data_IF_954759955363
#
_entry.id   IF_954759955363
#
_cell.length_a   1.000
_cell.length_b   1.000
_cell.length_c   1.000
_cell.angle_alpha   90.00
_cell.angle_beta   90.00
_cell.angle_gamma   90.00
#
_symmetry.space_group_name_H-M   'P 1'
#
loop_
_entity.id
_entity.type
_entity.pdbx_description
1 polymer ?
#
# COMPACT_ATOMS: atom_id res chain seq x y z
N UNK A 1 1.82 -0.52 5.39
CA UNK A 1 0.00 -1.38 5.60
C UNK A 1 -0.90 -0.65 6.43
N UNK A 2 -0.07 -0.92 7.94
CA UNK A 2 -1.13 -0.59 9.08
C UNK A 2 -1.44 1.01 8.96
N UNK A 3 -0.62 2.06 8.49
CA UNK A 3 -1.25 3.13 7.91
C UNK A 3 -2.28 3.66 7.54
N UNK A 4 -2.05 2.53 5.70
CA UNK A 4 -2.94 2.87 5.10
C UNK A 4 -4.30 2.36 5.80
N UNK A 5 -4.65 1.13 6.17
CA UNK A 5 -5.69 0.42 6.73
C UNK A 5 -6.35 1.59 7.77
N UNK A 6 -5.45 1.68 9.32
CA UNK A 6 -6.07 2.72 10.27
C UNK A 6 -7.00 3.94 9.55
N UNK A 7 -5.92 4.87 8.00
CA UNK A 7 -6.48 5.76 7.32
C UNK A 7 -8.05 5.43 7.04
N UNK A 8 -8.49 4.31 6.44
CA UNK A 8 -9.25 4.00 5.77
C UNK A 8 -10.44 3.60 7.09
N UNK A 9 -10.41 2.41 7.82
CA UNK A 9 -10.78 2.26 9.02
C UNK A 9 -11.78 3.68 9.88
N UNK A 10 -10.61 4.98 9.72
CA UNK A 10 -10.85 5.75 11.16
C UNK A 10 -11.96 6.46 9.89
N UNK A 11 -11.50 6.84 8.65
CA UNK A 11 -12.16 7.29 7.76
C UNK A 11 -13.82 7.20 7.79
N UNK A 12 -14.41 6.00 8.01
CA UNK A 12 -15.10 5.37 8.07
C UNK A 12 -15.53 5.46 9.38
N UNK A 13 -15.16 5.27 10.32
CA UNK A 13 -15.49 5.23 11.83
C UNK A 13 -16.19 6.69 11.72
N UNK A 14 -15.18 8.06 11.71
CA UNK A 14 -15.62 8.94 11.55
C UNK A 14 -16.86 9.46 10.63
N UNK A 15 -17.19 9.25 9.38
CA UNK A 15 -17.77 9.70 9.00
C UNK A 15 -19.13 8.95 8.74
N UNK A 16 -19.50 7.70 9.47
CA UNK A 16 -20.46 7.17 9.80
C UNK A 16 -21.57 8.05 10.23
N UNK A 17 -21.83 8.49 11.41
CA UNK A 17 -22.63 9.31 11.86
C UNK A 17 -23.65 10.49 11.17
N UNK A 18 -22.40 11.02 10.21
CA UNK A 18 -22.70 12.14 9.52
C UNK A 18 -22.98 11.32 7.91
N UNK A 19 -23.29 10.32 7.83
CA UNK A 19 -23.73 9.62 6.72
C UNK A 19 -25.18 9.12 6.99
N UNK A 20 -24.83 8.57 8.01
CA UNK A 20 -26.22 8.13 8.72
C UNK A 20 -27.36 9.10 9.11
N UNK A 21 -26.80 10.55 9.63
CA UNK A 21 -27.76 11.62 9.58
C UNK A 21 -28.42 12.09 8.36
N UNK A 22 -27.54 11.86 7.31
CA UNK A 22 -28.26 12.48 6.04
C UNK A 22 -28.71 11.58 5.25
N UNK A 23 -28.63 10.19 5.13
CA UNK A 23 -29.73 9.14 4.62
C UNK A 23 -30.80 9.40 5.65
N UNK A 24 -31.00 9.22 6.43
CA UNK A 24 -32.40 9.69 7.16
C UNK A 24 -33.06 10.94 6.81
N UNK A 25 -32.08 11.86 6.99
CA UNK A 25 -33.04 13.05 6.66
C UNK A 25 -33.51 12.96 5.12
N UNK A 26 -32.97 12.60 3.77
CA UNK A 26 -33.32 11.95 2.89
C UNK A 26 -34.98 11.23 2.87
N UNK A 27 -34.53 9.96 3.89
CA UNK A 27 -35.12 8.82 3.10
C UNK A 27 -36.81 9.59 4.45
N UNK A 28 -37.19 10.48 4.99
CA UNK A 28 -37.99 11.01 6.02
C UNK A 28 -38.61 12.01 4.25
N UNK A 29 -38.26 12.06 3.63
CA UNK A 29 -38.46 13.19 2.44
C UNK A 29 -38.94 12.29 1.16
N UNK A 30 -37.78 11.67 0.89
CA UNK A 30 -37.91 10.88 -0.66
C UNK A 30 -37.15 9.41 -0.31
N UNK A 31 -37.29 8.18 0.22
CA UNK A 31 -37.34 7.22 0.42
C UNK A 31 -36.10 6.59 -0.46
N UNK A 32 -36.61 6.87 -2.02
CA UNK A 32 -35.46 6.75 -2.93
C UNK A 32 -34.44 7.47 -3.04
N UNK A 33 -34.68 8.74 -2.99
CA UNK A 33 -33.16 9.53 -2.83
C UNK A 33 -31.76 9.25 -1.57
N UNK A 34 -32.62 8.56 -0.47
CA UNK A 34 -31.58 8.12 0.29
C UNK A 34 -30.97 6.59 -0.08
N UNK A 35 -31.79 5.65 -0.07
CA UNK A 35 -30.84 4.11 -1.47
C UNK A 35 -29.89 5.14 -2.24
N UNK A 36 -30.32 5.79 -3.33
CA UNK A 36 -29.18 6.82 -4.47
C UNK A 36 -28.07 6.89 -3.51
N UNK A 37 -28.45 7.96 -2.26
CA UNK A 37 -27.49 8.64 -1.58
C UNK A 37 -26.14 7.56 -0.74
N UNK A 38 -26.94 6.49 -0.60
CA UNK A 38 -26.04 5.05 -0.06
C UNK A 38 -25.84 4.18 -0.68
N UNK A 39 -25.86 4.22 -2.03
CA UNK A 39 -25.45 3.36 -3.08
C UNK A 39 -24.41 4.26 -3.58
N UNK A 40 -24.24 5.36 -3.55
CA UNK A 40 -23.04 6.03 -4.41
C UNK A 40 -22.18 6.28 -3.26
N UNK A 41 -22.92 6.51 -1.77
CA UNK A 41 -22.02 6.42 -1.09
C UNK A 41 -20.42 5.49 -1.13
N UNK A 42 -21.55 4.50 -0.77
CA UNK A 42 -20.58 2.70 -0.82
C UNK A 42 -20.05 2.62 -2.13
N UNK A 43 -20.14 3.22 -3.23
CA UNK A 43 -19.20 2.66 -4.58
C UNK A 43 -17.92 3.89 -4.39
N UNK A 44 -18.34 4.89 -3.57
CA UNK A 44 -17.63 5.79 -3.72
C UNK A 44 -16.27 5.04 -2.79
N UNK A 45 -17.03 4.89 -1.55
CA UNK A 45 -16.11 4.16 -0.14
C UNK A 45 -15.33 2.77 -0.56
N UNK A 46 -16.02 2.06 -1.77
CA UNK A 46 -15.23 1.30 -2.27
C UNK A 46 -14.43 1.34 -3.00
N UNK A 47 -14.16 2.34 -4.14
CA UNK A 47 -13.47 2.81 -4.95
C UNK A 47 -11.95 3.08 -4.31
N UNK A 48 -12.58 4.22 -3.52
CA UNK A 48 -11.50 4.76 -2.73
C UNK A 48 -10.52 3.56 -1.92
N UNK A 49 -10.86 2.85 -1.01
CA UNK A 49 -10.76 1.81 -0.92
C UNK A 49 -9.39 1.01 -1.29
N UNK A 50 -10.16 0.60 -2.98
CA UNK A 50 -9.39 -0.35 -3.65
C UNK A 50 -8.11 1.02 -4.34
N UNK A 51 -8.11 2.01 -4.70
CA UNK A 51 -7.30 2.98 -5.20
C UNK A 51 -6.28 3.28 -4.20
N UNK A 52 -6.51 3.28 -2.73
CA UNK A 52 -5.60 3.62 -1.41
C UNK A 52 -4.52 2.30 -1.10
N UNK A 53 -5.30 1.09 -1.27
CA UNK A 53 -4.71 0.32 -1.62
C UNK A 53 -3.76 -0.26 -2.62
N UNK A 54 -4.22 -0.21 -4.20
CA UNK A 54 -3.13 -0.30 -5.37
C UNK A 54 -2.22 0.59 -5.21
N UNK A 55 -2.01 2.41 -4.86
CA UNK A 55 -1.26 3.00 -4.29
C UNK A 55 -0.14 2.32 -3.51
N UNK A 56 -0.29 2.17 -2.44
CA UNK A 56 0.20 1.63 -1.50
C UNK A 56 0.92 -0.13 -2.44
N UNK A 57 0.15 -0.83 -2.94
CA UNK A 57 0.95 -2.21 -3.63
C UNK A 57 2.15 -1.39 -4.79
N UNK A 58 1.68 -0.47 -5.58
CA UNK A 58 2.36 0.13 -6.58
C UNK A 58 4.09 0.73 -5.33
N UNK A 59 3.71 1.41 -4.80
CA UNK A 59 4.57 1.83 -3.97
C UNK A 59 5.56 0.46 -3.38
N UNK A 60 5.03 -0.24 -2.92
CA UNK A 60 6.03 -0.91 -2.37
C UNK A 60 6.61 -2.35 -3.29
N UNK A 61 6.45 -2.27 -4.96
CA UNK A 61 6.45 -3.05 -5.96
C UNK A 61 7.60 -1.96 -6.02
N UNK A 62 7.71 -0.40 -6.48
CA UNK A 62 8.91 0.03 -6.73
C UNK A 62 9.89 0.31 -5.86
N UNK A 63 9.60 0.56 -4.27
CA UNK A 63 10.73 0.26 -3.30
C UNK A 63 11.78 -0.97 -3.20
N UNK A 64 10.84 -2.43 -3.74
CA UNK A 64 11.89 -3.70 -3.05
C UNK A 64 11.51 -4.68 -4.25
N UNK A 65 11.50 -4.12 -5.93
CA UNK A 65 11.61 -5.05 -6.61
C UNK A 65 12.73 -5.31 -7.12
N UNK A 66 13.41 -6.71 -7.68
CA UNK A 66 14.34 -6.64 -8.44
C UNK A 66 15.41 -7.12 -6.96
N UNK A 67 15.13 -7.61 -5.86
CA UNK A 67 16.13 -7.74 -4.74
C UNK A 67 17.15 -6.69 -4.40
N UNK A 68 16.74 -5.41 -4.89
CA UNK A 68 16.92 -3.69 -4.21
C UNK A 68 15.63 -3.34 -3.28
N UNK A 69 16.56 -2.37 -2.77
CA UNK A 69 15.61 -1.31 -1.99
C UNK A 69 16.22 0.11 -2.23
N UNK A 70 14.87 0.91 -2.84
CA UNK A 70 15.02 1.96 -2.94
C UNK A 70 15.15 3.32 -1.80
N UNK A 71 15.84 3.86 -2.03
CA UNK A 71 16.30 5.35 -0.56
C UNK A 71 14.76 6.16 -0.25
N UNK A 72 14.61 6.35 0.89
CA UNK A 72 13.26 7.05 1.00
C UNK A 72 14.04 8.14 1.48
N UNK A 73 13.14 9.66 1.39
CA UNK A 73 13.38 10.42 1.83
C UNK A 73 12.47 10.96 3.36
N UNK A 74 12.82 11.99 3.85
CA UNK A 74 12.37 11.98 5.33
C UNK A 74 10.97 12.17 5.22
N UNK A 75 10.38 12.72 4.41
CA UNK A 75 9.21 12.88 3.85
C UNK A 75 8.72 11.46 4.21
N UNK A 76 9.22 10.22 3.78
CA UNK A 76 8.58 8.83 3.13
C UNK A 76 8.36 8.70 2.10
N UNK A 77 8.40 9.69 1.01
CA UNK A 77 8.82 9.16 -0.16
C UNK A 77 10.00 8.25 -0.61
N UNK A 78 9.96 7.94 -1.85
CA UNK A 78 11.07 7.16 -2.57
C UNK A 78 11.69 8.72 -2.88
N UNK A 79 13.33 8.90 -2.27
CA UNK A 79 14.64 9.61 -2.37
C UNK A 79 15.01 9.19 -4.11
N UNK A 80 14.66 11.13 -4.71
CA UNK A 80 15.09 11.29 -6.09
C UNK A 80 16.33 11.88 -6.24
N UNK A 81 17.00 11.65 -6.94
CA UNK A 81 18.84 12.84 -6.76
C UNK A 81 18.23 14.19 -7.51
N UNK A 82 18.76 14.96 -7.66
CA UNK A 82 18.31 16.14 -8.36
C UNK A 82 18.51 15.86 -9.84
N UNK A 83 19.64 15.16 -10.01
CA UNK A 83 20.36 14.80 -12.03
C UNK A 83 19.85 13.75 -12.01
N UNK A 84 19.20 12.79 -11.79
CA UNK A 84 18.59 11.93 -12.07
C UNK A 84 17.03 11.33 -11.63
N UNK A 85 16.66 9.63 -12.20
CA UNK A 85 15.37 9.40 -12.42
C UNK A 85 15.27 7.87 -11.11
N UNK A 86 16.48 7.98 -10.29
CA UNK A 86 16.44 7.11 -9.04
C UNK A 86 18.10 7.20 -8.14
N UNK A 87 17.91 7.60 -7.08
CA UNK A 87 19.00 7.27 -6.08
C UNK A 87 19.52 6.36 -5.83
N UNK A 88 20.94 6.10 -5.72
CA UNK A 88 21.43 4.66 -5.32
C UNK A 88 20.97 3.67 -4.59
N UNK A 89 21.08 2.20 -5.03
CA UNK A 89 20.21 1.32 -4.86
C UNK A 89 20.80 0.64 -3.47
N UNK A 90 20.06 -0.08 -2.92
CA UNK A 90 20.91 -0.98 -1.76
C UNK A 90 20.51 -2.34 -2.23
N UNK A 91 20.87 -3.12 -2.27
CA UNK A 91 21.11 -4.53 -2.58
C UNK A 91 21.57 -5.35 -1.80
N UNK A 92 21.13 -6.01 -0.68
CA UNK A 92 21.10 -6.31 0.52
C UNK A 92 21.91 -7.89 0.14
N UNK A 93 21.16 -8.37 -1.31
CA UNK A 93 21.65 -9.68 -0.95
C UNK A 93 20.79 -10.67 -0.56
N UNK A 94 21.47 -12.09 -0.71
CA UNK A 94 20.69 -13.15 0.60
C UNK A 94 21.02 -13.36 1.45
N UNK A 95 20.14 -13.57 2.87
CA UNK A 95 20.83 -13.52 4.06
C UNK A 95 21.87 -14.64 4.13
N UNK A 96 22.63 -14.25 5.00
CA UNK A 96 24.05 -15.36 5.21
C UNK A 96 23.29 -17.05 5.71
N UNK A 97 22.22 -17.02 6.26
CA UNK A 97 21.96 -18.44 6.88
C UNK A 97 21.52 -19.23 5.01
N UNK A 98 20.51 -18.38 4.37
CA UNK A 98 20.71 -19.16 2.82
C UNK A 98 21.84 -19.31 2.62
N UNK A 99 22.74 -18.30 2.25
CA UNK A 99 24.50 -18.71 1.45
C UNK A 99 24.83 -20.09 2.09
N UNK A 100 24.85 -19.98 3.97
CA UNK A 100 25.34 -21.37 4.40
C UNK A 100 24.46 -22.47 4.10
N UNK A 101 23.35 -22.23 3.64
CA UNK A 101 22.31 -24.02 3.39
C UNK A 101 22.39 -23.93 1.92
N UNK A 102 22.72 -22.85 1.22
CA UNK A 102 23.21 -23.03 -0.31
C UNK A 102 24.64 -24.10 -0.67
N UNK A 103 25.47 -23.30 0.48
CA UNK A 103 26.93 -24.29 -0.01
C UNK A 103 27.06 -25.59 0.86
N UNK A 104 26.38 -25.66 1.47
CA UNK A 104 26.14 -27.18 2.30
C UNK A 104 25.32 -28.14 1.05
N UNK A 105 24.34 -27.68 0.62
CA UNK A 105 23.46 -28.19 -0.16
C UNK A 105 24.43 -28.58 -1.20
N UNK A 106 25.58 -27.66 -2.13
CA UNK A 106 25.73 -27.59 -3.47
C UNK A 106 27.34 -28.73 -3.02
N UNK A 107 27.73 -28.88 -2.12
CA UNK A 107 29.25 -29.06 -1.72
C UNK A 107 30.36 -28.86 -2.22
N UNK A 108 31.34 -29.06 -3.03
CA UNK A 108 31.98 -28.67 -4.02
C UNK A 108 31.65 -28.19 -5.50
N UNK A 109 30.54 -28.45 -6.21
CA UNK A 109 30.37 -28.04 -7.54
C UNK A 109 30.80 -27.20 -7.74
N UNK A 110 30.59 -26.09 -7.06
CA UNK A 110 31.81 -24.22 -7.73
C UNK A 110 32.89 -23.93 -7.00
N UNK A 111 33.58 -25.39 -6.30
CA UNK A 111 35.13 -24.97 -5.86
C UNK A 111 35.51 -24.64 -7.11
N UNK A 112 36.07 -23.34 -7.04
CA UNK A 112 37.40 -23.21 -8.09
C UNK A 112 38.57 -23.96 -7.78
N UNK A 113 39.65 -24.58 -8.62
CA UNK A 113 40.70 -25.37 -8.94
C UNK A 113 41.77 -24.63 -8.64
#
# INVERSE_FOLDING_TARGET
MRAVQNNLEDTYANAQAGIESSAMSLYEKDPVKAKEFLTNYSCMTAESAIDSWKKLGEFLIVKYNDGAVKKMAKDGTILRPETGHCAPLVRPGYPKEFLEELVKATGERYKMK
#
